data_IF_568670752341
#
_entry.id   IF_568670752341
#
_cell.length_a   1.000
_cell.length_b   1.000
_cell.length_c   1.000
_cell.angle_alpha   90.00
_cell.angle_beta   90.00
_cell.angle_gamma   90.00
#
_symmetry.space_group_name_H-M   'P 1'
#
loop_
_entity.id
_entity.type
_entity.pdbx_description
1 polymer ?
#
# COMPACT_ATOMS: atom_id res chain seq x y z
N UNK A 1 10.59 -4.82 -5.67
CA UNK A 1 11.56 -4.50 -4.46
C UNK A 1 13.06 -4.31 -4.43
N UNK A 2 14.10 -4.04 -4.06
CA UNK A 2 15.51 -4.07 -4.37
C UNK A 2 16.03 -3.89 -3.11
N UNK A 3 15.64 -3.62 -1.92
CA UNK A 3 16.38 -3.99 -0.57
C UNK A 3 14.99 -3.95 0.83
N UNK A 4 15.19 -5.04 1.26
CA UNK A 4 14.55 -5.09 2.60
C UNK A 4 15.16 -4.21 3.30
N UNK A 5 14.10 -4.00 4.82
CA UNK A 5 14.62 -3.48 5.68
C UNK A 5 15.38 -4.44 6.45
N UNK A 6 16.29 -4.94 7.96
CA UNK A 6 16.63 -5.70 8.39
C UNK A 6 15.36 -5.95 9.33
N UNK A 7 14.37 -5.30 9.58
CA UNK A 7 13.19 -6.06 10.43
C UNK A 7 12.08 -5.03 10.63
N UNK A 8 10.86 -5.86 10.01
CA UNK A 8 9.45 -4.93 9.73
C UNK A 8 9.87 -4.59 8.28
N UNK A 9 8.81 -3.61 7.73
CA UNK A 9 8.73 -3.29 6.10
C UNK A 9 8.07 -4.16 5.47
N UNK A 10 7.38 -4.79 6.39
CA UNK A 10 6.21 -6.03 5.67
C UNK A 10 4.88 -5.19 5.22
N UNK A 11 4.81 -5.76 3.70
CA UNK A 11 3.55 -5.31 2.78
C UNK A 11 2.25 -5.93 3.79
N UNK A 12 1.45 -5.46 3.88
CA UNK A 12 0.27 -5.52 4.96
C UNK A 12 -0.86 -5.39 4.27
N UNK A 13 -1.46 -6.26 4.11
CA UNK A 13 -2.96 -6.14 2.87
C UNK A 13 -4.15 -6.99 3.37
N UNK A 14 -5.84 -6.48 3.50
CA UNK A 14 -6.73 -6.84 3.33
C UNK A 14 -7.17 -6.39 2.13
N UNK A 15 -7.55 -7.49 0.48
CA UNK A 15 -8.21 -7.16 -0.25
C UNK A 15 -9.50 -7.03 0.07
N UNK A 16 -10.46 -5.89 -0.85
CA UNK A 16 -11.35 -6.15 -0.60
C UNK A 16 -12.53 -6.07 0.75
N UNK A 17 -11.97 -5.24 1.59
CA UNK A 17 -12.12 -5.00 2.77
C UNK A 17 -13.40 -4.12 2.66
N UNK A 18 -13.50 -3.26 1.48
CA UNK A 18 -14.77 -1.91 1.11
C UNK A 18 -14.76 -2.24 -0.03
N UNK A 19 -16.21 -1.99 -0.50
CA UNK A 19 -16.83 -2.43 -1.88
C UNK A 19 -16.95 -0.99 -2.57
N UNK A 20 -17.67 -0.86 -4.05
CA UNK A 20 -18.41 0.27 -4.41
C UNK A 20 -19.36 1.19 -3.62
N UNK A 21 -20.33 0.14 -2.67
CA UNK A 21 -21.69 0.46 -2.13
C UNK A 21 -21.60 0.70 0.18
N UNK A 22 -20.40 -0.09 -0.03
CA UNK A 22 -19.76 -0.21 1.56
C UNK A 22 -18.51 0.12 1.47
N UNK A 23 -18.10 1.24 2.62
CA UNK A 23 -17.08 1.45 2.76
C UNK A 23 -16.60 0.46 4.07
N UNK A 24 -17.57 -0.11 4.80
CA UNK A 24 -17.10 -1.40 6.13
C UNK A 24 -16.61 -0.81 7.42
N UNK A 25 -16.74 0.52 7.47
CA UNK A 25 -16.26 1.31 8.48
C UNK A 25 -16.08 0.12 10.06
N UNK A 26 -16.61 -0.52 10.26
CA UNK A 26 -17.07 -1.12 11.71
C UNK A 26 -15.78 -1.99 11.40
N UNK A 27 -15.45 -2.74 10.25
CA UNK A 27 -14.23 -3.68 9.70
C UNK A 27 -12.73 -2.80 9.93
N UNK A 28 -12.69 -1.95 9.28
CA UNK A 28 -11.67 -1.02 9.30
C UNK A 28 -11.30 -0.33 10.54
N UNK A 29 -12.15 -0.50 11.31
CA UNK A 29 -12.27 0.54 12.81
C UNK A 29 -11.21 -0.95 13.74
N UNK A 30 -11.94 -1.96 13.38
CA UNK A 30 -11.06 -3.23 14.19
C UNK A 30 -9.70 -3.37 13.65
N UNK A 31 -9.47 -3.32 12.48
CA UNK A 31 -7.83 -3.41 11.65
C UNK A 31 -7.13 -2.13 12.34
N UNK A 32 -7.80 -0.94 12.23
CA UNK A 32 -7.14 0.19 13.05
C UNK A 32 -6.57 0.10 14.38
N UNK A 33 -7.90 -0.61 15.19
CA UNK A 33 -7.62 -0.54 17.07
C UNK A 33 -6.76 -2.17 16.97
N UNK A 34 -6.27 -2.61 15.65
CA UNK A 34 -5.20 -3.24 16.08
C UNK A 34 -5.66 -5.11 15.79
N UNK A 35 -6.67 -5.20 15.16
CA UNK A 35 -7.07 -6.73 15.23
C UNK A 35 -6.71 -7.19 13.27
N UNK A 36 -6.31 -8.25 13.54
CA UNK A 36 -4.79 -8.80 12.13
C UNK A 36 -5.49 -10.22 12.01
N UNK A 37 -6.79 -10.71 12.05
CA UNK A 37 -6.92 -11.72 12.35
C UNK A 37 -7.08 -12.28 10.69
N UNK A 38 -7.42 -11.40 9.88
CA UNK A 38 -7.71 -11.53 8.35
C UNK A 38 -6.85 -10.44 7.50
N UNK A 39 -5.26 -10.18 7.80
CA UNK A 39 -4.37 -9.79 7.53
C UNK A 39 -3.62 -10.87 6.53
N UNK A 40 -3.47 -10.37 5.52
CA UNK A 40 -2.66 -11.25 4.53
C UNK A 40 -0.82 -10.12 4.78
N UNK A 41 0.00 -11.18 4.33
CA UNK A 41 1.30 -10.60 3.87
C UNK A 41 1.64 -10.88 3.04
N UNK A 42 2.55 -10.08 2.04
CA UNK A 42 2.85 -10.07 0.61
C UNK A 42 4.52 -10.59 1.26
N UNK A 43 4.74 -11.98 0.62
CA UNK A 43 6.44 -12.32 0.42
C UNK A 43 7.12 -11.09 -0.02
N UNK A 44 8.36 -10.20 0.37
CA UNK A 44 8.76 -9.46 0.01
C UNK A 44 10.77 -10.00 -0.23
N UNK A 45 11.42 -10.68 -1.25
CA UNK A 45 12.93 -9.89 -1.69
C UNK A 45 13.21 -8.81 -2.63
N UNK A 46 14.66 -8.50 -2.48
CA UNK A 46 15.13 -8.17 -3.80
C UNK A 46 15.26 -8.67 -4.80
N UNK A 47 14.88 -8.04 -5.79
CA UNK A 47 13.62 -9.07 -7.10
C UNK A 47 12.19 -9.28 -7.37
N UNK A 48 11.52 -8.63 -5.65
CA UNK A 48 10.35 -9.12 -5.85
C UNK A 48 9.42 -8.56 -6.64
N UNK A 49 8.47 -8.42 -7.63
CA UNK A 49 7.51 -7.75 -7.74
C UNK A 49 6.17 -7.68 -7.00
N UNK A 50 5.26 -7.38 -6.46
CA UNK A 50 4.29 -7.03 -5.87
C UNK A 50 3.71 -6.66 -6.72
N UNK A 51 2.07 -7.84 -7.57
CA UNK A 51 0.95 -6.88 -7.94
C UNK A 51 -0.46 -7.10 -7.05
N UNK A 52 -1.01 -5.67 -6.56
CA UNK A 52 -2.21 -5.92 -5.64
C UNK A 52 -2.89 -4.92 -6.37
N UNK A 53 -4.10 -5.16 -6.29
CA UNK A 53 -5.74 -3.91 -6.53
C UNK A 53 -5.72 -3.33 -5.56
N UNK A 54 -5.21 -2.02 -5.59
CA UNK A 54 -4.80 -1.11 -3.87
C UNK A 54 -6.74 -1.03 -4.00
N UNK A 55 -7.57 -0.57 -5.08
CA UNK A 55 -9.03 -0.63 -5.09
C UNK A 55 -10.10 -0.70 -3.77
N UNK A 56 -10.64 -0.89 -2.54
CA UNK A 56 -11.10 -1.12 -1.72
C UNK A 56 -10.29 -2.41 -0.92
N UNK A 57 -9.10 -2.24 -0.60
CA UNK A 57 -8.28 -2.74 0.00
C UNK A 57 -7.61 -2.21 1.83
N UNK A 58 -7.40 -2.39 2.42
CA UNK A 58 -6.91 -1.89 2.92
C UNK A 58 -5.33 -2.33 3.35
N UNK A 59 -4.49 -1.52 3.30
CA UNK A 59 -3.03 -1.90 3.17
C UNK A 59 -1.83 -0.79 3.96
N UNK A 60 -1.10 -1.54 4.14
CA UNK A 60 -0.01 -0.47 5.17
C UNK A 60 1.70 -1.39 5.33
N UNK A 61 2.48 -0.47 5.70
CA UNK A 61 3.64 -1.39 5.52
C UNK A 61 3.87 -1.13 6.80
N UNK A 62 4.51 -2.37 7.62
CA UNK A 62 4.93 -2.12 8.91
C UNK A 62 5.89 -1.50 9.55
N UNK A 63 6.56 -0.89 10.64
CA UNK A 63 7.45 -0.30 11.29
C UNK A 63 8.81 -0.44 10.49
N UNK A 64 9.45 -0.05 10.03
CA UNK A 64 11.13 -0.69 9.81
C UNK A 64 11.39 -0.57 10.83
N UNK A 65 12.57 -1.39 11.43
CA UNK A 65 13.53 -1.07 12.39
C UNK A 65 15.01 -1.51 11.67
N UNK A 66 16.31 -1.04 12.38
CA UNK A 66 17.34 -1.19 12.54
C UNK A 66 17.88 0.05 11.25
N UNK A 67 19.32 -0.31 10.92
CA UNK A 67 19.75 0.97 10.21
C UNK A 67 19.67 0.92 8.58
N UNK A 68 19.27 -0.64 7.90
CA UNK A 68 19.03 -1.06 6.86
C UNK A 68 17.63 -0.29 6.53
N UNK A 69 18.09 0.81 5.07
CA UNK A 69 16.70 1.01 4.74
C UNK A 69 15.96 0.44 3.86
N UNK A 70 14.96 0.12 3.71
CA UNK A 70 13.53 -0.24 2.99
C UNK A 70 13.70 0.46 1.35
N UNK A 71 14.03 -0.20 0.55
CA UNK A 71 13.96 0.40 -0.95
C UNK A 71 13.30 -0.43 -1.93
N UNK A 72 12.23 0.48 -2.49
CA UNK A 72 11.33 -0.33 -3.27
C UNK A 72 11.17 0.92 -4.38
N UNK A 73 10.43 0.66 -5.48
CA UNK A 73 9.20 1.37 -6.48
C UNK A 73 8.04 1.34 -6.17
N UNK A 74 7.02 2.23 -6.37
CA UNK A 74 5.73 2.03 -6.61
C UNK A 74 5.34 2.21 -8.12
N UNK A 75 4.61 1.58 -8.60
CA UNK A 75 4.05 2.04 -10.13
C UNK A 75 2.49 1.54 -10.15
N UNK A 76 2.00 2.71 -10.27
CA UNK A 76 0.43 2.66 -10.26
C UNK A 76 -0.15 2.94 -11.81
N UNK A 77 -1.04 2.02 -11.90
CA UNK A 77 -1.57 1.57 -13.28
C UNK A 77 -3.11 2.10 -13.50
N UNK A 78 -3.77 3.27 -14.13
CA UNK A 78 -5.07 3.31 -14.75
C UNK A 78 -5.41 2.23 -15.30
N UNK A 79 -6.92 2.68 -15.39
CA UNK A 79 -8.05 1.74 -16.45
C UNK A 79 -8.11 2.26 -17.74
N UNK A 80 -7.53 3.19 -17.78
CA UNK A 80 -8.10 4.03 -19.14
C UNK A 80 -6.21 4.67 -19.23
N UNK A 81 -5.97 4.73 -20.59
CA UNK A 81 -4.85 5.72 -21.41
C UNK A 81 -4.60 7.00 -20.81
N UNK A 82 -3.48 7.48 -20.57
CA UNK A 82 -3.33 9.07 -20.22
C UNK A 82 -3.98 9.88 -19.07
N UNK A 83 -4.10 8.13 -18.35
CA UNK A 83 -4.61 8.76 -16.65
C UNK A 83 -3.30 8.96 -16.03
N UNK A 84 -3.56 10.51 -15.63
CA UNK A 84 -2.79 11.14 -14.78
C UNK A 84 -3.10 11.04 -13.30
N UNK A 85 -2.68 11.53 -12.24
CA UNK A 85 -2.94 11.44 -10.83
C UNK A 85 -2.78 13.28 -10.84
N UNK A 86 -4.63 13.85 -10.04
CA UNK A 86 -5.08 15.00 -10.14
C UNK A 86 -3.44 15.93 -8.92
N UNK A 87 -4.17 17.52 -9.12
CA UNK A 87 -2.60 18.04 -8.75
C UNK A 87 -2.46 17.39 -7.15
N UNK A 88 -3.67 18.05 -6.58
CA UNK A 88 -3.85 17.50 -5.03
C UNK A 88 -2.58 15.78 -4.64
N UNK A 89 -3.23 15.14 -5.39
CA UNK A 89 -2.57 13.90 -4.93
C UNK A 89 -1.35 13.92 -5.66
N UNK A 90 -0.70 14.38 -6.65
CA UNK A 90 0.17 14.85 -7.08
C UNK A 90 1.63 14.47 -6.10
N UNK A 91 1.05 16.02 -4.97
CA UNK A 91 1.38 16.81 -4.53
C UNK A 91 1.25 15.95 -2.92
N UNK A 92 0.28 15.03 -2.54
CA UNK A 92 0.27 14.60 -1.21
C UNK A 92 1.18 13.21 -1.69
N UNK A 93 1.62 12.59 -2.89
CA UNK A 93 2.37 11.40 -3.00
C UNK A 93 3.97 11.94 -3.34
N UNK A 94 3.98 12.81 -4.14
CA UNK A 94 5.59 13.87 -4.50
C UNK A 94 5.76 14.71 -4.34
N UNK A 95 5.39 15.95 -3.48
CA UNK A 95 5.59 17.01 -3.10
C UNK A 95 5.83 17.93 -4.11
N UNK A 96 5.29 17.86 -5.03
CA UNK A 96 5.17 18.58 -6.53
C UNK A 96 3.65 17.69 -7.32
N UNK A 97 3.37 19.28 -8.10
CA UNK A 97 2.02 18.71 -9.43
C UNK A 97 3.16 18.11 -10.96
N UNK A 98 2.50 17.27 -11.32
CA UNK A 98 2.73 16.83 -12.51
C UNK A 98 2.65 17.90 -14.10
N UNK A 99 2.55 19.40 -13.59
CA UNK A 99 2.49 20.38 -14.47
C UNK A 99 3.67 21.04 -14.82
#
# INVERSE_FOLDING_TARGET
MYQQAQEGGDFEYLPGLRSGDDENHPSVQRVLQGDRTSLQVLPSAAGTLAFFRGEWALHRVTPIRGTRPRINSVLTCGERPDMVLNDLTSELFYGRTST
#
